data_IF_298272491920
#
_entry.id   IF_298272491920
#
_cell.length_a   1.000
_cell.length_b   1.000
_cell.length_c   1.000
_cell.angle_alpha   90.00
_cell.angle_beta   90.00
_cell.angle_gamma   90.00
#
_symmetry.space_group_name_H-M   'P 1'
#
loop_
_entity.id
_entity.type
_entity.pdbx_description
1 polymer ?
#
# COMPACT_ATOMS: atom_id res chain seq x y z
N UNK A 1 8.06 5.50 0.50
CA UNK A 1 7.67 4.14 0.34
C UNK A 1 8.97 2.96 0.09
N UNK A 2 8.68 2.04 1.14
CA UNK A 2 9.88 1.21 1.11
C UNK A 2 8.93 0.05 0.49
N UNK A 3 9.91 -0.98 -0.07
CA UNK A 3 9.77 -1.80 -0.77
C UNK A 3 10.47 -2.50 -1.83
N UNK A 4 9.37 -3.38 -2.74
CA UNK A 4 10.05 -3.66 -3.95
C UNK A 4 9.65 -3.00 -5.37
N UNK A 5 10.93 -2.83 -6.23
CA UNK A 5 10.47 -2.16 -7.06
C UNK A 5 10.97 -2.33 -8.56
N UNK A 6 10.42 -2.60 -9.26
CA UNK A 6 10.45 -3.02 -11.10
C UNK A 6 10.38 -2.11 -11.69
N UNK A 7 10.97 -1.89 -12.64
CA UNK A 7 11.16 -1.06 -13.47
C UNK A 7 10.66 0.30 -13.33
N UNK A 8 11.14 0.82 -12.28
CA UNK A 8 10.44 2.41 -11.52
C UNK A 8 9.10 2.15 -10.65
N UNK A 9 8.70 0.57 -10.62
CA UNK A 9 7.11 0.60 -10.24
C UNK A 9 7.09 -0.11 -9.26
N UNK A 10 6.18 0.17 -7.79
CA UNK A 10 6.06 -0.16 -6.83
C UNK A 10 5.74 -1.41 -7.54
N UNK A 11 5.68 -2.69 -6.60
CA UNK A 11 5.30 -4.40 -6.89
C UNK A 11 6.10 -4.99 -5.48
N UNK A 12 5.38 -6.23 -5.43
CA UNK A 12 4.96 -7.26 -4.54
C UNK A 12 5.09 -6.61 -3.30
N UNK A 13 5.32 -6.92 -2.14
CA UNK A 13 5.19 -6.76 -0.85
C UNK A 13 6.06 -4.85 -0.33
N UNK A 14 4.88 -3.87 0.04
CA UNK A 14 5.71 -2.55 0.38
C UNK A 14 4.76 -2.33 1.33
N UNK A 15 5.46 -1.00 2.23
CA UNK A 15 4.89 0.09 2.75
C UNK A 15 4.74 1.33 2.48
N UNK A 16 3.70 1.94 2.33
CA UNK A 16 3.68 3.55 1.20
C UNK A 16 3.52 4.49 2.57
N UNK A 17 3.85 5.48 2.90
CA UNK A 17 3.39 6.63 4.03
C UNK A 17 3.05 7.66 3.36
N UNK A 18 1.94 8.31 4.29
CA UNK A 18 2.03 9.63 3.15
C UNK A 18 2.39 10.76 4.15
N UNK A 19 1.99 11.91 3.93
CA UNK A 19 2.20 13.19 4.32
C UNK A 19 1.37 13.04 5.54
N UNK A 20 0.09 12.77 5.14
CA UNK A 20 -1.23 12.89 6.24
C UNK A 20 -0.54 12.33 7.11
N UNK A 21 0.13 11.43 7.27
CA UNK A 21 0.23 10.45 8.41
C UNK A 21 -0.38 9.14 8.05
N UNK A 22 -0.74 8.45 7.02
CA UNK A 22 -1.72 7.58 6.42
C UNK A 22 -0.48 6.90 6.10
N UNK A 23 -0.61 5.23 6.05
CA UNK A 23 0.05 4.05 5.90
C UNK A 23 -0.68 2.75 5.18
N UNK A 24 -0.14 2.49 4.09
CA UNK A 24 -0.29 1.35 3.74
C UNK A 24 0.29 0.15 3.19
N UNK A 25 0.31 -0.62 3.67
CA UNK A 25 1.18 -1.84 4.06
C UNK A 25 0.83 -3.23 3.13
N UNK A 26 0.77 -3.82 2.43
CA UNK A 26 0.47 -4.75 1.38
C UNK A 26 1.17 -4.92 0.47
N UNK A 27 0.35 -5.92 -0.96
CA UNK A 27 0.65 -5.97 -1.96
C UNK A 27 0.50 -4.69 -2.93
N UNK A 28 1.70 -5.12 -4.20
CA UNK A 28 1.36 -3.66 -4.86
C UNK A 28 1.72 -4.79 -6.09
N UNK A 29 0.96 -4.01 -7.68
CA UNK A 29 0.91 -4.26 -8.86
C UNK A 29 1.03 -3.42 -9.59
N UNK A 30 2.19 -3.33 -10.35
CA UNK A 30 2.47 -2.08 -11.47
C UNK A 30 2.06 -0.96 -10.70
N UNK A 31 2.47 -1.03 -9.51
CA UNK A 31 3.08 0.47 -9.07
C UNK A 31 1.28 0.89 -7.87
N UNK A 32 0.27 -0.06 -8.12
CA UNK A 32 -0.67 0.29 -7.71
C UNK A 32 -1.08 -1.04 -6.48
N UNK A 33 -1.92 -0.12 -5.38
CA UNK A 33 -2.36 -1.45 -4.39
C UNK A 33 -3.32 -2.08 -4.75
N UNK A 34 -2.76 -3.40 -4.48
CA UNK A 34 -4.03 -5.16 -5.08
C UNK A 34 -3.56 -6.09 -3.97
N UNK A 35 -4.48 -6.83 -3.66
CA UNK A 35 -4.44 -7.90 -2.96
C UNK A 35 -4.72 -7.62 -1.45
N UNK A 36 -4.44 -8.63 -0.80
CA UNK A 36 -4.59 -8.01 0.63
C UNK A 36 -3.91 -6.72 1.27
N UNK A 37 -4.04 -6.32 1.93
CA UNK A 37 -3.10 -5.17 2.55
C UNK A 37 -4.32 -4.85 3.77
N UNK A 38 -3.27 -3.67 4.16
CA UNK A 38 -3.68 -2.99 5.73
C UNK A 38 -3.12 -1.69 5.49
N UNK A 39 -4.38 -0.80 5.52
CA UNK A 39 -4.55 0.68 5.42
C UNK A 39 -4.53 1.30 7.05
N UNK A 40 -3.42 2.09 7.07
CA UNK A 40 -3.93 2.79 8.54
C UNK A 40 -4.08 4.53 8.27
N UNK A 41 -5.11 5.21 8.71
CA UNK A 41 -5.35 6.55 8.57
C UNK A 41 -4.42 7.36 9.70
N UNK A 42 -4.80 8.37 9.29
CA UNK A 42 -3.84 9.39 10.03
C UNK A 42 -4.66 9.44 11.95
N UNK A 43 -5.86 9.39 11.81
CA UNK A 43 -6.99 9.12 12.73
C UNK A 43 -7.07 7.68 13.74
N UNK A 44 -6.38 7.46 13.14
CA UNK A 44 -6.02 5.80 14.02
C UNK A 44 -6.87 4.82 13.59
N UNK A 45 -7.80 4.96 12.25
CA UNK A 45 -8.48 3.98 12.28
C UNK A 45 -7.75 2.69 11.01
N UNK A 46 -8.42 1.92 10.99
CA UNK A 46 -7.70 0.48 10.22
C UNK A 46 -8.35 -0.11 8.95
N UNK A 47 -8.03 -0.08 8.01
CA UNK A 47 -9.08 -1.33 7.04
C UNK A 47 -8.17 -2.64 7.07
N UNK A 48 -8.24 -3.56 7.17
CA UNK A 48 -7.83 -4.98 6.40
C UNK A 48 -8.32 -5.89 5.69
N UNK A 49 -7.93 -5.97 4.64
CA UNK A 49 -8.53 -6.76 3.68
C UNK A 49 -8.09 -6.83 2.34
N UNK A 50 -9.02 -6.76 1.40
CA UNK A 50 -8.50 -7.27 0.20
C UNK A 50 -8.96 -5.43 -0.84
N UNK A 51 -7.88 -5.26 -1.42
CA UNK A 51 -8.08 -3.75 -2.12
C UNK A 51 -7.93 -4.22 -3.64
N UNK A 52 -8.55 -3.32 -4.75
CA UNK A 52 -8.75 -3.70 -5.92
C UNK A 52 -8.38 -1.99 -6.96
N UNK A 53 -8.42 -2.78 -7.78
CA UNK A 53 -7.82 -1.67 -8.74
C UNK A 53 -8.46 -1.45 -9.50
N UNK A 54 -9.14 0.00 -10.14
CA UNK A 54 -10.08 -0.36 -11.14
C UNK A 54 -9.68 0.34 -12.43
#
# INVERSE_FOLDING_TARGET
YEGDWINGERTGKGKYTWKSGSVYEGDFVNGERTGKGKYTWNDGSVYEGDFYTE
#
